data_IF_238409356171
#
_entry.id   IF_238409356171
#
_cell.length_a   1.000
_cell.length_b   1.000
_cell.length_c   1.000
_cell.angle_alpha   90.00
_cell.angle_beta   90.00
_cell.angle_gamma   90.00
#
_symmetry.space_group_name_H-M   'P 1'
#
loop_
_entity.id
_entity.type
_entity.pdbx_description
1 polymer ?
#
# COMPACT_ATOMS: atom_id res chain seq x y z
N UNK A 1 -15.57 26.17 -5.50
CA UNK A 1 -16.32 25.02 -4.92
C UNK A 1 -16.80 24.33 -5.58
N UNK A 2 -16.77 23.50 -6.14
CA UNK A 2 -17.80 22.41 -7.12
C UNK A 2 -18.51 21.65 -5.91
N UNK A 3 -20.08 21.48 -6.25
CA UNK A 3 -20.78 20.81 -5.57
C UNK A 3 -20.30 18.84 -5.31
N UNK A 4 -19.39 18.73 -5.94
CA UNK A 4 -18.75 17.23 -6.13
C UNK A 4 -17.41 17.23 -5.55
N UNK A 5 -16.98 17.90 -4.55
CA UNK A 5 -15.68 18.37 -3.77
C UNK A 5 -16.45 18.12 -2.08
N UNK A 6 -18.14 17.95 -2.26
CA UNK A 6 -18.93 17.81 -0.63
C UNK A 6 -18.39 15.92 -0.41
N UNK A 7 -17.31 15.91 0.82
CA UNK A 7 -16.91 14.85 0.97
C UNK A 7 -17.89 13.89 1.92
N UNK A 8 -18.96 14.85 2.57
CA UNK A 8 -19.91 14.35 3.14
C UNK A 8 -21.24 13.75 2.47
N UNK A 9 -21.26 14.66 0.93
CA UNK A 9 -22.33 14.21 0.21
C UNK A 9 -21.92 12.81 -0.75
N UNK A 10 -20.88 12.74 -0.78
CA UNK A 10 -20.57 11.56 -1.55
C UNK A 10 -20.55 10.32 -0.27
N UNK A 11 -20.24 10.28 0.31
CA UNK A 11 -19.88 9.12 1.73
C UNK A 11 -21.18 8.93 2.26
N UNK A 12 -22.16 10.16 1.88
CA UNK A 12 -24.01 9.53 1.90
C UNK A 12 -24.67 8.53 1.03
N UNK A 13 -24.18 9.19 -0.41
CA UNK A 13 -24.62 8.68 -1.91
C UNK A 13 -24.19 6.95 -1.43
N UNK A 14 -22.76 7.14 -1.28
CA UNK A 14 -22.19 6.00 -1.40
C UNK A 14 -23.06 4.44 -0.30
N UNK A 15 -23.13 5.21 0.93
CA UNK A 15 -23.69 4.55 2.49
C UNK A 15 -24.92 3.87 1.58
N UNK A 16 -26.14 4.84 0.97
CA UNK A 16 -27.19 4.43 0.38
C UNK A 16 -27.13 3.58 -1.04
N UNK A 17 -26.16 3.54 -1.61
CA UNK A 17 -26.21 2.78 -2.44
C UNK A 17 -25.84 1.28 -1.90
N UNK A 18 -24.63 1.23 -1.08
CA UNK A 18 -24.43 0.02 -0.24
C UNK A 18 -25.65 -0.70 0.34
N UNK A 19 -26.04 0.48 1.08
CA UNK A 19 -27.73 -0.52 2.21
C UNK A 19 -28.82 -0.76 0.95
N UNK A 20 -28.76 -0.15 -0.28
CA UNK A 20 -30.09 -0.68 -1.27
C UNK A 20 -29.10 -2.14 -1.98
N UNK A 21 -27.85 -2.17 -2.55
CA UNK A 21 -27.55 -3.43 -2.35
C UNK A 21 -27.33 -4.48 -1.46
N UNK A 22 -27.02 -4.66 -0.15
CA UNK A 22 -26.67 -5.72 0.21
C UNK A 22 -27.84 -5.67 1.83
N UNK A 23 -28.30 -4.46 1.87
CA UNK A 23 -29.36 -4.27 2.94
C UNK A 23 -28.32 -3.72 4.71
N UNK A 24 -29.30 -3.02 5.14
CA UNK A 24 -28.65 -2.18 6.41
C UNK A 24 -27.50 -2.86 7.20
N UNK A 25 -28.28 -4.69 7.38
CA UNK A 25 -27.98 -5.43 8.61
C UNK A 25 -26.04 -5.63 7.87
N UNK A 26 -26.42 -5.91 6.66
CA UNK A 26 -24.89 -6.26 6.47
C UNK A 26 -23.80 -5.10 6.55
N UNK A 27 -24.04 -3.85 6.08
CA UNK A 27 -23.23 -3.09 5.96
C UNK A 27 -22.52 -2.25 7.38
N UNK A 28 -23.65 -2.39 8.46
CA UNK A 28 -23.42 -2.38 9.75
C UNK A 28 -21.92 -3.48 10.46
N UNK A 29 -22.60 -4.47 9.90
CA UNK A 29 -21.50 -5.79 10.59
C UNK A 29 -20.12 -5.73 9.31
N UNK A 30 -20.66 -4.95 8.24
CA UNK A 30 -19.17 -5.07 7.46
C UNK A 30 -18.19 -3.63 8.07
N UNK A 31 -18.83 -2.82 8.52
CA UNK A 31 -18.41 -1.56 9.10
C UNK A 31 -18.01 -1.60 10.48
N UNK A 32 -19.01 -2.80 10.99
CA UNK A 32 -18.10 -3.48 12.64
C UNK A 32 -16.67 -4.19 12.39
N UNK A 33 -17.41 -5.30 11.66
CA UNK A 33 -15.88 -6.23 11.16
C UNK A 33 -14.14 -5.43 10.60
N UNK A 34 -14.70 -4.08 9.61
CA UNK A 34 -13.91 -3.26 9.50
C UNK A 34 -12.86 -2.70 10.77
N UNK A 35 -13.79 -2.35 11.85
CA UNK A 35 -13.22 -1.97 12.58
C UNK A 35 -12.59 -3.07 13.76
N UNK A 36 -12.75 -4.06 13.56
CA UNK A 36 -11.78 -5.03 14.66
C UNK A 36 -11.08 -5.35 13.48
N UNK A 37 -11.06 -5.10 12.19
CA UNK A 37 -9.74 -5.49 11.28
C UNK A 37 -8.40 -5.18 11.78
N UNK A 38 -7.58 -5.77 11.87
CA UNK A 38 -5.88 -5.38 12.31
C UNK A 38 -5.89 -4.20 11.04
N UNK A 39 -5.12 -3.47 11.34
CA UNK A 39 -4.64 -2.31 9.99
C UNK A 39 -3.90 -3.36 9.33
N UNK A 40 -4.11 -3.64 7.97
CA UNK A 40 -3.84 -4.48 7.15
C UNK A 40 -1.49 -3.76 7.28
N UNK A 41 -0.66 -4.84 7.63
CA UNK A 41 0.46 -4.30 7.65
C UNK A 41 1.11 -3.94 6.58
N UNK A 42 1.74 -3.20 6.47
CA UNK A 42 2.74 -2.63 5.04
C UNK A 42 2.96 -3.52 4.52
N UNK A 43 2.64 -3.81 2.94
CA UNK A 43 3.78 -5.06 2.34
C UNK A 43 4.97 -5.11 2.33
N UNK A 44 5.23 -6.55 2.61
CA UNK A 44 6.95 -6.91 2.93
C UNK A 44 8.10 -6.27 2.48
N UNK A 45 7.74 -5.52 0.85
CA UNK A 45 8.07 -5.00 0.31
C UNK A 45 8.76 -3.37 1.11
N UNK A 46 7.70 -2.72 1.46
CA UNK A 46 8.01 -1.17 2.23
C UNK A 46 8.76 -1.61 3.55
N UNK A 47 8.44 -2.70 4.15
CA UNK A 47 9.92 -3.06 5.06
C UNK A 47 11.17 -2.96 4.66
N UNK A 48 11.06 -3.74 3.88
CA UNK A 48 12.83 -4.22 2.92
C UNK A 48 12.89 -2.54 2.34
N UNK A 49 12.11 -1.79 1.95
CA UNK A 49 12.44 -0.33 2.16
C UNK A 49 12.52 0.53 3.49
N UNK A 50 13.15 -0.05 4.29
CA UNK A 50 12.86 0.74 5.37
C UNK A 50 14.35 -0.19 6.04
N UNK A 51 15.14 -1.21 5.94
CA UNK A 51 16.43 -1.68 5.80
C UNK A 51 17.68 -0.72 5.57
N UNK A 52 19.04 -0.76 6.07
CA UNK A 52 20.10 -0.15 5.82
C UNK A 52 20.33 -1.30 4.84
N UNK A 53 21.54 -0.37 3.88
CA UNK A 53 22.46 -1.05 2.95
C UNK A 53 23.26 -1.78 3.27
N UNK A 54 23.44 -1.85 4.64
CA UNK A 54 24.43 -3.17 5.09
C UNK A 54 23.33 -4.37 5.46
N UNK A 55 22.07 -4.50 5.41
CA UNK A 55 21.35 -5.21 5.88
C UNK A 55 20.72 -5.84 4.72
N UNK A 56 20.43 -5.21 3.55
CA UNK A 56 19.84 -5.57 2.24
C UNK A 56 21.20 -6.41 1.75
N UNK A 57 22.51 -6.06 1.55
CA UNK A 57 23.57 -6.80 1.60
C UNK A 57 23.65 -7.87 2.18
N UNK A 58 23.27 -8.41 3.24
CA UNK A 58 23.58 -9.71 3.81
C UNK A 58 22.03 -10.13 3.84
N UNK A 59 21.23 -9.66 3.38
CA UNK A 59 19.57 -10.52 2.62
C UNK A 59 19.91 -10.92 1.01
N UNK A 60 20.96 -10.44 0.48
CA UNK A 60 20.87 -10.23 -0.95
C UNK A 60 20.27 -9.60 -2.07
N UNK A 61 19.60 -8.26 -1.14
CA UNK A 61 19.32 -7.30 -1.71
C UNK A 61 19.98 -6.33 -2.26
N UNK A 62 19.64 -5.69 -3.65
CA UNK A 62 20.33 -4.44 -3.86
C UNK A 62 20.40 -3.11 -2.98
N UNK A 63 21.48 -2.63 -3.25
CA UNK A 63 21.77 -1.13 -2.35
C UNK A 63 20.51 -0.10 -2.87
N UNK A 64 19.91 0.87 -2.26
CA UNK A 64 18.52 1.37 -1.92
C UNK A 64 19.05 2.85 -3.59
N UNK A 65 20.62 3.17 -3.23
CA UNK A 65 21.23 4.28 -4.33
C UNK A 65 21.40 3.10 -5.80
N UNK A 66 21.44 4.02 -6.77
CA UNK A 66 21.62 3.98 -7.92
C UNK A 66 22.73 3.01 -8.05
N UNK A 67 23.01 1.66 -8.76
CA UNK A 67 23.84 0.63 -8.49
C UNK A 67 25.76 1.96 -8.78
N UNK A 68 26.64 2.19 -8.10
CA UNK A 68 27.77 2.56 -8.64
C UNK A 68 27.79 1.42 -10.43
N UNK A 69 28.35 2.37 -11.14
CA UNK A 69 29.08 2.41 -12.47
C UNK A 69 29.90 0.77 -12.58
N UNK A 70 29.40 -0.18 -13.03
CA UNK A 70 30.03 -1.64 -13.18
C UNK A 70 31.08 -1.26 -13.58
N UNK A 71 32.06 -1.82 -12.54
CA UNK A 71 33.68 -1.46 -12.93
C UNK A 71 33.89 -2.19 -14.01
N UNK A 72 34.64 -1.05 -14.64
CA UNK A 72 35.23 -1.22 -16.13
C UNK A 72 35.71 -2.43 -17.17
N UNK A 73 35.76 -3.37 -15.60
CA UNK A 73 36.93 -4.25 -16.15
C UNK A 73 35.44 -5.62 -16.52
N UNK A 74 34.65 -5.77 -16.12
CA UNK A 74 33.29 -6.79 -16.74
C UNK A 74 33.21 -6.21 -17.95
N UNK A 75 33.71 -5.67 -18.88
CA UNK A 75 33.66 -5.87 -20.06
C UNK A 75 33.94 -6.62 -20.72
N UNK A 76 35.47 -7.43 -20.05
CA UNK A 76 36.47 -7.92 -20.71
C UNK A 76 36.05 -9.57 -21.01
N UNK A 77 35.25 -9.75 -20.98
CA UNK A 77 35.39 -11.44 -20.91
C UNK A 77 35.33 -12.21 -22.71
N UNK A 78 36.37 -12.79 -22.30
CA UNK A 78 37.24 -13.84 -23.80
C UNK A 78 35.66 -14.59 -24.20
#
# INVERSE_FOLDING_TARGET
MTRTDDPELALHLHLETLIALHGARRVVLAALAALMRPRARPPLAEKFAELDDHMRRDIGLPPRGHSPPMPHWTHFGW
#
